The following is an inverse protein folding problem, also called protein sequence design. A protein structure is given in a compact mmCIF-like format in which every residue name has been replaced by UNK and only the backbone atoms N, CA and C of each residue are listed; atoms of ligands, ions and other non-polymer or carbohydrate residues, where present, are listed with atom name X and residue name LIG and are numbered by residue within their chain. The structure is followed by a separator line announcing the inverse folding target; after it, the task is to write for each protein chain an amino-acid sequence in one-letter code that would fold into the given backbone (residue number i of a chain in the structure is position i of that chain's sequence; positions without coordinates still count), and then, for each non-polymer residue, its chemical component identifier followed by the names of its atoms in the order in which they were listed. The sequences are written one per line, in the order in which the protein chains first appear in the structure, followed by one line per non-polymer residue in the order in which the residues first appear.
data_IF_459771429593
#
_entry.id   IF_459771429593
#
_cell.length_a   1.000
_cell.length_b   1.000
_cell.length_c   1.000
_cell.angle_alpha   90.00
_cell.angle_beta   90.00
_cell.angle_gamma   90.00
#
_symmetry.space_group_name_H-M   'P 1'
#
loop_
_entity.id
_entity.type
_entity.pdbx_description
1 polymer ?
#
# COMPACT_ATOMS: atom_id res chain seq x y z
N UNK A 1 13.74 -10.62 12.90
CA UNK A 1 12.91 -10.04 11.68
C UNK A 1 11.45 -10.45 11.56
N UNK A 2 10.55 -9.85 12.31
CA UNK A 2 9.52 -10.06 12.66
C UNK A 2 8.62 -10.68 11.24
N UNK A 3 7.92 -11.64 11.30
CA UNK A 3 7.55 -12.15 9.86
C UNK A 3 6.18 -11.01 9.55
N UNK A 4 6.41 -10.15 8.76
CA UNK A 4 5.33 -9.59 8.33
C UNK A 4 4.11 -10.46 7.33
N UNK A 5 3.36 -10.64 8.01
CA UNK A 5 1.72 -11.65 7.64
C UNK A 5 1.20 -11.37 6.85
N UNK A 6 0.87 -9.59 6.41
CA UNK A 6 -0.33 -9.42 5.35
C UNK A 6 0.17 -8.30 4.75
N UNK A 7 0.09 -8.59 3.34
CA UNK A 7 0.44 -7.43 2.37
C UNK A 7 -0.85 -7.10 2.05
N UNK A 8 -0.89 -5.95 1.24
CA UNK A 8 -1.73 -4.98 1.33
C UNK A 8 -1.68 -4.35 0.08
N UNK A 9 -2.17 -4.33 -1.74
CA UNK A 9 -2.71 -3.96 -2.75
C UNK A 9 -3.19 -3.17 -3.42
N UNK A 10 -3.41 -2.57 -4.19
CA UNK A 10 -4.32 -2.43 -5.25
C UNK A 10 -4.22 -3.48 -6.49
N UNK A 11 -5.09 -2.86 -7.82
CA UNK A 11 -4.89 -3.52 -8.56
C UNK A 11 -3.38 -3.75 -9.61
N UNK A 12 -3.26 -4.18 -10.88
CA UNK A 12 -2.36 -4.22 -11.86
C UNK A 12 -2.20 -2.62 -12.38
N UNK A 13 -1.03 -2.51 -12.47
CA UNK A 13 -0.78 -0.73 -13.33
C UNK A 13 -1.51 0.20 -12.29
N UNK A 14 -1.17 0.11 -11.08
CA UNK A 14 -1.71 0.81 -10.24
C UNK A 14 -1.61 2.89 -10.45
N UNK A 15 -2.87 3.14 -10.00
CA UNK A 15 -3.38 4.26 -10.16
C UNK A 15 -3.04 4.92 -8.98
N UNK A 16 -3.53 6.35 -8.73
CA UNK A 16 -3.15 7.20 -7.35
C UNK A 16 -3.84 6.52 -6.27
N UNK A 17 -4.98 5.81 -6.64
CA UNK A 17 -6.22 5.88 -5.38
C UNK A 17 -5.38 4.19 -4.75
N UNK A 18 -4.85 3.26 -6.37
CA UNK A 18 -4.59 2.05 -5.62
C UNK A 18 -3.50 2.10 -4.28
N UNK A 19 -2.48 2.94 -5.00
CA UNK A 19 -1.48 3.34 -4.33
C UNK A 19 -1.23 4.14 -2.66
N UNK A 20 -2.35 4.58 -2.58
CA UNK A 20 -2.84 5.84 -1.50
C UNK A 20 -3.73 4.67 -0.52
N UNK A 21 -4.67 4.00 -1.08
CA UNK A 21 -4.97 2.83 -0.37
C UNK A 21 -4.88 1.81 0.14
N UNK A 22 -3.81 1.26 -0.67
CA UNK A 22 -2.78 0.71 -0.16
C UNK A 22 -1.62 0.97 1.44
N UNK A 23 -1.33 2.45 1.09
CA UNK A 23 -0.68 2.63 1.78
C UNK A 23 -1.96 2.94 3.46
N UNK A 24 -2.34 3.69 3.20
CA UNK A 24 -3.43 3.99 4.63
C UNK A 24 -4.43 2.87 5.20
N UNK A 25 -4.82 2.22 4.32
CA UNK A 25 -5.67 0.61 5.07
C UNK A 25 -4.07 -0.37 5.53
N UNK A 26 -2.97 -0.58 5.07
CA UNK A 26 -1.83 -0.92 6.32
C UNK A 26 -1.29 -0.11 7.02
N UNK A 27 -1.51 1.05 6.95
CA UNK A 27 -1.72 1.90 8.29
C UNK A 27 -2.65 1.33 9.79
N UNK A 28 -3.72 1.52 8.59
CA UNK A 28 -4.90 1.49 10.06
C UNK A 28 -4.73 0.26 10.53
N UNK A 29 -4.40 -0.92 9.59
CA UNK A 29 -4.25 -2.50 9.98
C UNK A 29 -3.42 -2.35 11.18
N UNK A 30 -2.18 -2.04 11.20
CA UNK A 30 -0.91 -2.00 12.09
C UNK A 30 -1.44 -1.33 13.15
N UNK A 31 -2.20 -0.18 12.86
CA UNK A 31 -3.14 0.49 14.75
C UNK A 31 -3.54 -0.04 15.28
N UNK A 32 -4.30 -1.30 14.24
CA UNK A 32 -5.74 -1.69 14.67
C UNK A 32 -4.80 -3.43 15.52
N UNK A 33 -3.55 -3.42 15.49
CA UNK A 33 -2.76 -4.74 15.77
C UNK A 33 -2.59 -5.51 15.46
N UNK A 34 -2.72 -5.52 13.87
CA UNK A 34 -2.37 -6.44 12.97
C UNK A 34 -0.74 -6.02 11.92
N UNK A 35 -0.03 -6.28 11.62
CA UNK A 35 1.23 -5.89 11.10
C UNK A 35 0.69 -5.79 10.03
N UNK A 36 0.99 -5.27 9.18
CA UNK A 36 0.24 -5.05 7.36
C UNK A 36 1.46 -4.11 6.58
N UNK A 37 2.28 -4.58 5.94
CA UNK A 37 2.96 -3.57 4.63
C UNK A 37 2.38 -3.32 3.33
N UNK A 38 2.28 -2.08 3.19
CA UNK A 38 1.32 -1.77 2.07
C UNK A 38 2.45 -1.91 0.46
N UNK A 39 1.96 -2.74 -0.77
CA UNK A 39 2.74 -3.15 -1.48
C UNK A 39 2.27 -2.50 -3.14
N UNK A 40 3.07 -1.99 -4.13
CA UNK A 40 2.65 -1.70 -5.45
C UNK A 40 2.88 -3.03 -6.38
N UNK A 41 1.82 -2.91 -7.20
CA UNK A 41 1.57 -3.98 -8.05
C UNK A 41 1.76 -3.58 -9.00
N UNK A 42 2.66 -2.80 -9.27
CA UNK A 42 3.79 -2.18 -10.49
C UNK A 42 4.33 -0.83 -10.22
N UNK A 43 4.70 -0.28 -10.97
CA UNK A 43 5.21 1.35 -11.27
C UNK A 43 4.25 2.22 -11.01
N UNK A 44 4.72 3.64 -9.96
CA UNK A 44 3.86 4.36 -9.68
C UNK A 44 4.12 5.60 -10.95
N UNK A 45 2.69 5.88 -11.69
CA UNK A 45 2.67 6.98 -12.50
C UNK A 45 2.80 8.39 -12.40
N UNK A 46 3.25 9.07 -12.92
CA UNK A 46 3.36 10.46 -12.86
C UNK A 46 3.06 11.20 -11.59
N UNK A 47 1.35 10.99 -11.73
CA UNK A 47 0.56 11.96 -10.83
C UNK A 47 0.87 11.03 -9.34
N UNK A 48 1.07 9.63 -9.62
CA UNK A 48 0.68 9.49 -8.16
C UNK A 48 2.56 10.00 -7.63
N UNK A 49 3.06 9.69 -8.41
CA UNK A 49 4.76 10.10 -7.63
C UNK A 49 5.11 11.55 -7.42
N UNK A 50 3.97 12.30 -8.14
CA UNK A 50 3.93 13.82 -7.73
C UNK A 50 3.49 13.85 -6.46
N UNK A 51 2.27 13.11 -5.94
CA UNK A 51 1.81 13.50 -4.81
C UNK A 51 2.20 12.44 -3.34
N UNK A 52 3.01 11.94 -3.54
CA UNK A 52 3.44 10.52 -2.52
C UNK A 52 5.18 11.23 -2.25
#
# INVERSE_FOLDING_TARGET
MSDVKTYVAGHKSPDTDSICSAISFANLLTQMGKPATPVCAGEANKETTYIL
#
